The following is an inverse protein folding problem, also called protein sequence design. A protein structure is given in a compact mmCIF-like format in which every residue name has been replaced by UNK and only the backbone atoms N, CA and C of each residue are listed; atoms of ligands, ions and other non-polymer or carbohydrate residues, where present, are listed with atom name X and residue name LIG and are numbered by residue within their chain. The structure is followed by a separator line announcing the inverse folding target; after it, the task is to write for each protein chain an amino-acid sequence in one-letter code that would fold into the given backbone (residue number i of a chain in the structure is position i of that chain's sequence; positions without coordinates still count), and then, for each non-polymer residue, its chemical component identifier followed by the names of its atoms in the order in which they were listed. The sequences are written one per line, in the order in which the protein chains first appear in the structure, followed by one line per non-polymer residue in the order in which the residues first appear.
data_IF_432583006051
#
_entry.id   IF_432583006051
#
_cell.length_a   1.000
_cell.length_b   1.000
_cell.length_c   1.000
_cell.angle_alpha   90.00
_cell.angle_beta   90.00
_cell.angle_gamma   90.00
#
_symmetry.space_group_name_H-M   'P 1'
#
loop_
_entity.id
_entity.type
_entity.pdbx_description
1 polymer ?
#
# COMPACT_ATOMS: atom_id res chain seq x y z
N UNK A 1 -42.83 -16.97 3.96
CA UNK A 1 -41.90 -16.59 5.46
C UNK A 1 -42.13 -18.32 6.03
N UNK A 2 -40.39 -18.53 5.92
CA UNK A 2 -39.92 -18.85 7.06
C UNK A 2 -38.56 -18.81 6.41
N UNK A 3 -38.08 -18.43 7.35
CA UNK A 3 -36.65 -18.00 7.17
C UNK A 3 -35.51 -19.46 7.38
N UNK A 4 -34.53 -19.65 6.52
CA UNK A 4 -33.55 -20.32 6.30
C UNK A 4 -32.30 -20.26 7.24
N UNK A 5 -32.57 -20.62 8.78
CA UNK A 5 -31.33 -20.36 9.76
C UNK A 5 -30.14 -21.48 9.59
N UNK A 6 -28.76 -21.14 9.80
CA UNK A 6 -28.07 -21.74 9.95
C UNK A 6 -27.30 -22.11 7.96
N UNK A 7 -26.45 -21.47 8.37
CA UNK A 7 -25.14 -20.85 7.91
C UNK A 7 -24.62 -19.78 8.19
N UNK A 8 -24.99 -19.69 9.79
CA UNK A 8 -24.06 -18.53 10.20
C UNK A 8 -23.32 -19.34 11.30
N UNK A 9 -22.15 -20.16 10.86
CA UNK A 9 -20.97 -20.36 11.72
C UNK A 9 -20.52 -18.83 12.55
N UNK A 10 -19.79 -19.00 13.64
CA UNK A 10 -19.28 -17.79 14.49
C UNK A 10 -18.20 -16.77 13.03
N UNK A 11 -19.71 -15.81 13.13
CA UNK A 11 -18.75 -14.53 12.45
C UNK A 11 -17.51 -14.49 12.71
N UNK A 12 -16.23 -15.16 12.10
CA UNK A 12 -15.14 -15.05 12.22
C UNK A 12 -14.45 -13.65 12.75
N UNK A 13 -14.17 -13.80 14.00
CA UNK A 13 -14.39 -12.59 14.93
C UNK A 13 -14.03 -11.58 13.71
N UNK A 14 -15.26 -9.92 13.81
CA UNK A 14 -15.08 -9.44 12.66
C UNK A 14 -13.69 -8.32 13.74
N UNK A 15 -12.30 -8.93 12.42
CA UNK A 15 -11.00 -8.38 12.52
C UNK A 15 -11.36 -6.76 12.43
N UNK A 16 -11.41 -5.88 13.57
CA UNK A 16 -11.70 -4.62 13.99
C UNK A 16 -10.25 -4.23 12.79
N UNK A 17 -10.41 -3.91 11.23
CA UNK A 17 -9.40 -3.15 10.46
C UNK A 17 -8.78 -2.30 11.85
N UNK A 18 -7.30 -2.42 11.90
CA UNK A 18 -6.75 -1.18 12.26
C UNK A 18 -6.78 0.23 12.13
N UNK A 19 -7.21 1.07 13.15
CA UNK A 19 -7.83 2.46 12.52
C UNK A 19 -6.53 3.46 11.98
N UNK A 20 -5.02 2.70 12.07
CA UNK A 20 -4.06 2.98 11.09
C UNK A 20 -4.27 2.81 9.82
N UNK A 21 -4.89 1.80 9.57
CA UNK A 21 -5.02 1.23 7.83
C UNK A 21 -6.17 2.58 7.24
N UNK A 22 -7.38 2.84 8.32
CA UNK A 22 -8.17 3.80 7.74
C UNK A 22 -8.06 4.85 7.77
N UNK A 23 -7.08 5.71 9.09
CA UNK A 23 -6.65 6.56 8.82
C UNK A 23 -5.65 6.95 7.76
N UNK A 24 -5.03 5.91 7.14
CA UNK A 24 -3.59 5.79 6.30
C UNK A 24 -4.22 6.28 4.85
N UNK A 25 -5.44 5.21 4.35
CA UNK A 25 -5.99 5.08 3.47
C UNK A 25 -6.75 6.25 2.78
N UNK A 26 -7.38 7.02 4.11
CA UNK A 26 -7.80 8.80 3.57
C UNK A 26 -6.93 9.20 3.49
N UNK A 27 -5.87 9.44 4.62
CA UNK A 27 -4.76 10.38 3.69
C UNK A 27 -4.26 10.20 2.45
N UNK A 28 -3.99 9.30 2.24
CA UNK A 28 -3.95 8.64 0.48
C UNK A 28 -4.55 9.37 -0.29
N UNK A 29 -6.21 8.73 -0.53
CA UNK A 29 -7.09 9.53 -1.15
C UNK A 29 -7.20 11.09 -1.10
N UNK A 30 -6.59 11.54 -0.42
CA UNK A 30 -6.70 13.04 -0.78
C UNK A 30 -5.60 13.61 -0.95
N UNK A 31 -4.43 12.25 -0.92
CA UNK A 31 -3.04 12.94 -1.73
C UNK A 31 -2.65 12.88 -2.68
N UNK A 32 -3.67 11.64 -3.20
CA UNK A 32 -4.05 10.82 -4.45
C UNK A 32 -4.95 10.50 -4.86
N UNK A 33 -5.84 11.49 -5.35
CA UNK A 33 -6.91 11.11 -6.04
C UNK A 33 -6.76 10.19 -7.42
N UNK A 34 -5.71 10.25 -8.04
CA UNK A 34 -5.49 9.32 -8.97
C UNK A 34 -5.17 7.82 -8.77
N UNK A 35 -4.89 7.40 -7.77
CA UNK A 35 -4.77 5.95 -7.65
C UNK A 35 -6.11 5.63 -7.12
N UNK A 36 -6.73 4.85 -7.95
CA UNK A 36 -8.02 4.35 -7.76
C UNK A 36 -8.40 2.87 -6.99
N UNK A 37 -6.77 2.02 -6.68
CA UNK A 37 -6.84 1.11 -5.78
C UNK A 37 -5.74 0.73 -4.86
N UNK A 38 -6.04 0.52 -3.23
CA UNK A 38 -5.21 0.53 -2.72
C UNK A 38 -5.33 -0.73 -2.08
N UNK A 39 -3.97 -1.15 -2.19
CA UNK A 39 -3.69 -3.03 -1.50
C UNK A 39 -3.32 -2.62 0.16
N UNK A 40 -3.45 -3.48 0.84
CA UNK A 40 -3.04 -4.33 2.02
C UNK A 40 -2.20 -5.33 2.17
N UNK A 41 -1.13 -5.52 2.78
CA UNK A 41 -0.30 -6.38 3.09
C UNK A 41 -0.28 -6.58 4.19
N UNK A 42 -0.30 -7.83 5.21
CA UNK A 42 0.02 -7.53 6.47
C UNK A 42 1.26 -7.78 7.44
N UNK A 43 2.19 -7.83 6.60
CA UNK A 43 3.50 -7.03 6.72
C UNK A 43 4.00 -5.98 6.70
N UNK A 44 3.76 -4.84 4.99
CA UNK A 44 4.08 -4.22 4.23
C UNK A 44 2.99 -2.90 4.80
N UNK A 45 2.21 -3.42 5.23
CA UNK A 45 1.07 -2.56 5.50
C UNK A 45 -0.17 -1.62 3.96
N UNK A 46 0.13 -0.79 4.25
CA UNK A 46 -0.75 0.24 2.93
C UNK A 46 0.26 0.00 1.51
N UNK A 47 0.03 -0.05 0.60
CA UNK A 47 0.46 0.42 -0.84
C UNK A 47 -0.25 0.40 -2.18
N UNK A 48 0.12 0.10 -3.33
CA UNK A 48 -0.38 0.31 -5.02
C UNK A 48 0.36 -0.23 -5.31
N UNK A 49 -0.04 -0.33 -6.48
CA UNK A 49 0.50 -1.02 -8.40
C UNK A 49 0.61 0.59 -9.12
N UNK A 50 1.37 1.53 -9.04
CA UNK A 50 1.73 1.91 -10.20
C UNK A 50 1.59 1.95 -11.70
N UNK A 51 1.36 2.73 -12.59
CA UNK A 51 1.26 2.79 -13.98
C UNK A 51 2.73 1.64 -14.48
N UNK A 52 3.90 1.90 -13.87
CA UNK A 52 4.89 1.30 -14.46
C UNK A 52 4.81 -0.09 -14.06
N UNK A 53 3.80 -0.75 -13.45
CA UNK A 53 3.60 -2.09 -12.82
C UNK A 53 4.89 -2.33 -11.78
N UNK A 54 5.23 -0.99 -10.80
CA UNK A 54 5.58 -1.45 -9.73
C UNK A 54 4.62 -1.65 -8.33
N UNK A 55 5.63 -2.76 -7.47
CA UNK A 55 4.58 -2.53 -6.43
C UNK A 55 5.25 -1.29 -5.38
N UNK A 56 4.18 -0.81 -4.65
CA UNK A 56 4.56 0.05 -4.19
C UNK A 56 4.40 0.39 -3.00
N UNK A 57 4.95 0.27 -1.32
CA UNK A 57 4.59 -0.12 0.04
C UNK A 57 4.69 1.24 1.17
N UNK A 58 3.79 1.56 1.77
CA UNK A 58 3.81 2.65 1.95
C UNK A 58 4.02 2.53 4.24
N UNK A 59 3.55 1.29 4.01
CA UNK A 59 3.32 0.76 5.79
C UNK A 59 1.73 1.41 5.61
N UNK A 60 1.40 1.74 7.35
CA UNK A 60 0.54 2.16 8.27
C UNK A 60 0.61 3.23 8.83
N UNK A 61 -0.66 4.18 9.72
CA UNK A 61 -0.08 5.03 10.00
C UNK A 61 -0.78 6.77 9.69
N UNK A 62 -0.05 7.51 10.36
CA UNK A 62 -0.47 9.12 9.86
C UNK A 62 0.31 10.23 9.12
N UNK A 63 1.79 9.35 8.86
CA UNK A 63 2.76 9.88 8.08
C UNK A 63 2.59 9.90 6.77
N UNK A 64 1.54 9.75 6.09
CA UNK A 64 1.57 8.87 4.43
C UNK A 64 1.99 10.18 3.28
N UNK A 65 1.99 11.49 4.04
CA UNK A 65 2.45 12.91 3.24
C UNK A 65 4.25 12.62 2.77
N UNK A 66 4.78 12.15 3.48
CA UNK A 66 6.01 12.11 4.17
C UNK A 66 6.74 11.00 3.13
N UNK A 67 5.97 9.94 3.53
CA UNK A 67 5.95 8.60 2.75
C UNK A 67 5.79 8.51 1.40
N UNK A 68 5.12 9.40 1.21
CA UNK A 68 5.11 10.04 -0.30
C UNK A 68 5.74 10.83 -1.35
N UNK A 69 6.76 11.83 -0.65
CA UNK A 69 7.10 12.61 -0.90
C UNK A 69 8.41 11.97 -1.11
N UNK A 70 8.78 10.76 -0.34
CA UNK A 70 10.31 9.88 -0.32
C UNK A 70 10.36 8.89 -1.69
N UNK A 71 8.49 8.11 -2.11
CA UNK A 71 8.13 7.47 -2.82
C UNK A 71 8.22 8.34 -4.24
N UNK A 72 7.84 9.13 -4.74
CA UNK A 72 8.05 10.48 -5.56
C UNK A 72 9.69 10.27 -5.86
N UNK A 73 10.43 10.96 -4.59
CA UNK A 73 11.81 11.15 -5.08
C UNK A 73 12.70 9.72 -5.63
N UNK A 74 12.16 8.67 -5.05
CA UNK A 74 12.86 7.47 -5.26
C UNK A 74 12.68 6.90 -7.04
N UNK A 75 11.51 7.76 -7.29
CA UNK A 75 10.41 7.34 -8.51
C UNK A 75 11.29 7.76 -9.52
N UNK A 76 11.22 9.23 -9.01
CA UNK A 76 12.18 10.22 -10.08
C UNK A 76 13.85 9.54 -10.55
N UNK A 77 14.37 9.32 -9.30
CA UNK A 77 15.73 8.89 -9.30
C UNK A 77 15.57 7.14 -10.12
N UNK A 78 15.14 6.35 -9.97
CA UNK A 78 14.62 5.50 -10.79
C UNK A 78 14.60 5.46 -12.18
N UNK A 79 13.67 5.93 -12.54
CA UNK A 79 13.19 6.54 -14.08
C UNK A 79 14.46 6.93 -14.69
N UNK A 80 14.69 8.24 -14.45
CA UNK A 80 15.84 8.80 -14.83
C UNK A 80 17.21 7.80 -14.98
N UNK A 81 17.50 6.74 -13.95
CA UNK A 81 18.94 6.04 -14.86
C UNK A 81 17.99 4.63 -15.18
N UNK A 82 17.11 4.52 -15.84
CA UNK A 82 16.53 3.67 -17.07
C UNK A 82 16.48 2.40 -15.45
N UNK A 83 15.86 2.35 -14.49
CA UNK A 83 15.97 1.04 -13.22
C UNK A 83 14.48 0.51 -13.51
N UNK A 84 13.98 -0.78 -14.04
CA UNK A 84 13.01 -0.99 -13.60
C UNK A 84 12.92 -1.62 -12.57
N UNK A 85 12.13 -1.19 -11.73
CA UNK A 85 12.01 -1.86 -10.16
C UNK A 85 10.86 -3.25 -10.35
N UNK A 86 10.88 -4.31 -9.21
CA UNK A 86 9.70 -4.72 -9.16
C UNK A 86 9.03 -4.21 -7.64
N UNK A 87 9.50 -3.80 -6.31
CA UNK A 87 8.85 -3.44 -5.52
C UNK A 87 10.37 -2.08 -5.36
N UNK A 88 9.10 -0.88 -4.96
CA UNK A 88 9.74 0.37 -4.07
C UNK A 88 9.31 0.78 -2.73
N UNK A 89 9.67 0.29 -1.72
CA UNK A 89 9.07 -0.07 -0.20
C UNK A 89 9.66 1.13 0.59
N UNK A 90 8.65 1.67 1.32
CA UNK A 90 8.80 2.74 2.03
C UNK A 90 8.19 3.16 3.40
N UNK A 91 7.94 1.81 4.03
CA UNK A 91 7.13 1.85 5.01
C UNK A 91 8.22 2.32 6.60
N UNK A 92 9.56 1.91 6.47
CA UNK A 92 10.75 2.60 7.18
C UNK A 92 11.19 3.49 6.37
N UNK A 93 11.11 5.35 6.48
CA UNK A 93 11.40 6.29 6.16
C UNK A 93 13.09 6.78 6.17
N UNK A 94 12.96 6.34 7.24
CA UNK A 94 14.31 6.43 7.31
C UNK A 94 15.62 5.32 6.65
N UNK A 95 14.87 4.06 6.24
CA UNK A 95 15.81 2.61 5.80
C UNK A 95 14.98 2.84 4.08
N UNK A 96 14.24 3.73 3.32
CA UNK A 96 13.60 3.29 2.44
C UNK A 96 14.59 2.44 0.70
N UNK A 97 13.76 1.29 0.68
CA UNK A 97 14.62 0.60 -0.55
C UNK A 97 13.36 0.24 -1.58
N UNK A 98 14.71 -0.10 -2.86
CA UNK A 98 13.54 -1.11 -4.19
C UNK A 98 14.54 -2.23 -3.93
N UNK A 99 13.88 -2.97 -4.86
CA UNK A 99 14.05 -4.52 -5.49
C UNK A 99 13.81 -4.26 -7.19
N UNK A 100 15.21 -5.06 -7.70
CA UNK A 100 15.58 -5.14 -9.10
C UNK A 100 14.76 -6.16 -9.58
N UNK A 101 14.21 -6.56 -10.52
CA UNK A 101 13.86 -7.68 -11.15
C UNK A 101 14.92 -7.80 -11.81
N UNK A 102 16.17 -9.08 -11.77
CA UNK A 102 17.26 -9.56 -12.36
C UNK A 102 16.47 -10.70 -13.84
N UNK A 103 16.26 -10.06 -15.18
CA UNK A 103 16.15 -10.78 -15.69
C UNK A 103 14.49 -11.58 -16.06
N UNK A 104 14.41 -11.18 -17.32
CA UNK A 104 13.39 -11.98 -17.91
C UNK A 104 13.65 -11.88 -19.11
#
# INVERSE_FOLDING_TARGET
LVDNPMIEGPVGSGQKLDEEIIFGVLQLQELRPDIVSWRYDPTKGLGFRNANGWDVWLGVGTTMQEKLRIYDSISQSIIARGIQPGEVNVVNPDAPYYTVLWGR
#
